data_IF_083690306242
#
_entry.id   IF_083690306242
#
_cell.length_a   1.000
_cell.length_b   1.000
_cell.length_c   1.000
_cell.angle_alpha   90.00
_cell.angle_beta   90.00
_cell.angle_gamma   90.00
#
_symmetry.space_group_name_H-M   'P 1'
#
loop_
_entity.id
_entity.type
_entity.pdbx_description
1 polymer ?
#
# COMPACT_ATOMS: atom_id res chain seq x y z
N UNK A 1 0.19 4.71 -14.82
CA UNK A 1 0.91 5.81 -14.36
C UNK A 1 0.96 6.64 -15.32
N UNK A 2 1.14 8.10 -15.36
CA UNK A 2 1.69 8.68 -16.41
C UNK A 2 2.67 9.60 -15.09
N UNK A 3 3.66 9.97 -15.41
CA UNK A 3 4.91 10.24 -14.99
C UNK A 3 5.17 11.78 -15.45
N UNK A 4 4.64 12.91 -15.05
CA UNK A 4 4.94 13.97 -15.76
C UNK A 4 6.24 14.82 -15.72
N UNK A 5 7.12 14.18 -16.81
CA UNK A 5 8.19 15.00 -16.99
C UNK A 5 9.04 16.33 -16.72
N UNK A 6 8.04 17.40 -16.45
CA UNK A 6 8.24 18.31 -16.01
C UNK A 6 8.27 18.72 -14.41
N UNK A 7 7.75 17.23 -13.36
CA UNK A 7 7.82 17.39 -12.04
C UNK A 7 9.02 16.45 -11.72
N UNK A 8 9.37 16.71 -10.38
CA UNK A 8 10.39 16.08 -9.68
C UNK A 8 9.47 14.68 -8.66
N UNK A 9 10.45 13.97 -8.16
CA UNK A 9 9.92 12.76 -7.94
C UNK A 9 10.49 12.42 -6.41
N UNK A 10 10.00 12.42 -5.26
CA UNK A 10 10.93 11.54 -4.30
C UNK A 10 10.24 10.08 -4.13
N UNK A 11 11.48 8.66 -4.12
CA UNK A 11 11.01 7.44 -4.22
C UNK A 11 11.13 6.98 -2.91
N UNK A 12 9.52 6.24 -2.29
CA UNK A 12 9.35 6.09 -1.22
C UNK A 12 8.94 4.64 -1.28
N UNK A 13 10.21 3.55 -0.66
CA UNK A 13 9.82 2.07 -0.89
C UNK A 13 9.81 1.65 0.63
N UNK A 14 8.82 0.52 0.61
CA UNK A 14 8.59 -0.04 1.96
C UNK A 14 8.29 0.15 3.17
N UNK A 15 7.22 0.44 3.08
CA UNK A 15 6.49 1.12 4.74
C UNK A 15 6.07 0.36 5.37
N UNK A 16 5.80 -0.72 5.02
CA UNK A 16 5.45 -1.81 6.30
C UNK A 16 4.54 -1.40 7.54
N UNK A 17 3.42 -0.38 7.03
CA UNK A 17 2.77 0.13 8.27
C UNK A 17 3.45 1.26 9.40
N UNK A 18 4.63 1.74 9.07
CA UNK A 18 5.79 2.52 9.91
C UNK A 18 4.62 3.93 9.20
N UNK A 19 3.36 4.15 9.65
CA UNK A 19 3.02 4.92 9.30
C UNK A 19 3.38 6.82 10.34
N UNK A 20 3.71 6.59 11.43
CA UNK A 20 4.78 7.52 12.39
C UNK A 20 6.04 8.10 11.12
N UNK A 21 6.75 7.02 11.20
CA UNK A 21 8.01 7.78 10.68
C UNK A 21 7.59 7.87 8.88
N UNK A 22 6.86 7.61 8.65
CA UNK A 22 6.53 7.65 6.78
C UNK A 22 6.14 9.48 7.13
N UNK A 23 5.31 9.72 8.25
CA UNK A 23 4.59 11.67 8.08
C UNK A 23 6.16 12.27 8.60
N UNK A 24 7.17 11.88 9.31
CA UNK A 24 8.30 12.69 9.55
C UNK A 24 8.94 12.57 8.39
N UNK A 25 9.41 11.67 7.28
CA UNK A 25 9.85 11.54 6.10
C UNK A 25 9.18 12.92 5.38
N UNK A 26 7.80 12.75 5.38
CA UNK A 26 7.16 13.38 4.16
C UNK A 26 7.91 15.09 4.73
N UNK A 27 7.53 15.37 6.07
CA UNK A 27 8.10 16.64 6.45
C UNK A 27 9.00 16.93 6.07
N UNK A 28 10.10 15.67 6.59
CA UNK A 28 11.55 16.82 5.83
C UNK A 28 11.76 16.60 4.83
N UNK A 29 11.24 15.82 3.96
CA UNK A 29 11.22 16.42 2.24
C UNK A 29 10.32 17.45 2.15
N UNK A 30 9.75 18.34 2.84
CA UNK A 30 9.09 19.51 2.55
C UNK A 30 7.59 19.17 2.11
N UNK A 31 7.20 18.01 2.55
CA UNK A 31 5.33 17.95 2.35
C UNK A 31 4.73 18.89 3.64
N UNK A 32 3.72 19.04 3.04
CA UNK A 32 2.60 19.66 4.07
C UNK A 32 1.40 18.92 4.21
N UNK A 33 0.90 19.22 5.50
CA UNK A 33 -0.27 18.16 5.63
C UNK A 33 -1.38 19.53 5.54
N UNK A 34 -2.13 19.27 4.04
CA UNK A 34 -3.37 20.20 3.70
C UNK A 34 -4.57 19.43 3.71
N UNK A 35 -5.56 19.35 5.01
CA UNK A 35 -6.70 18.67 5.28
C UNK A 35 -6.54 17.34 5.42
N UNK A 36 -6.61 16.28 4.66
CA UNK A 36 -6.49 14.70 5.15
C UNK A 36 -4.83 14.48 4.02
N UNK A 37 -4.62 15.19 3.22
CA UNK A 37 -3.63 15.12 2.65
C UNK A 37 -2.27 15.81 2.47
N UNK A 38 -1.25 14.72 2.43
CA UNK A 38 0.34 15.38 2.27
C UNK A 38 0.53 16.08 1.00
N UNK A 39 0.90 17.00 0.39
CA UNK A 39 0.95 17.76 -0.50
C UNK A 39 2.60 18.32 -0.53
N UNK A 40 2.93 18.69 -1.99
CA UNK A 40 4.27 19.41 -2.13
C UNK A 40 3.76 20.10 -3.42
N UNK A 41 4.72 21.32 -3.61
CA UNK A 41 4.02 22.76 -4.39
C UNK A 41 4.33 22.17 -5.99
N UNK A 42 5.70 21.50 -5.88
CA UNK A 42 6.39 21.12 -7.05
C UNK A 42 7.16 19.34 -7.01
N UNK A 43 6.84 18.44 -6.30
CA UNK A 43 7.36 17.44 -6.57
C UNK A 43 5.98 16.24 -5.53
N UNK A 44 6.74 15.08 -6.00
CA UNK A 44 5.08 13.69 -5.71
C UNK A 44 6.15 12.80 -5.57
N UNK A 45 4.83 12.26 -4.94
CA UNK A 45 5.86 10.71 -4.38
C UNK A 45 5.49 9.55 -5.32
N UNK A 46 6.34 9.01 -6.10
CA UNK A 46 6.19 7.52 -6.23
C UNK A 46 6.77 6.51 -4.79
N UNK A 47 5.53 6.01 -4.30
CA UNK A 47 5.64 4.41 -3.55
C UNK A 47 6.01 3.24 -4.47
N UNK A 48 6.84 2.76 -3.80
CA UNK A 48 7.48 1.58 -4.54
C UNK A 48 6.50 0.17 -4.15
N UNK A 49 5.31 0.23 -3.29
CA UNK A 49 4.78 -0.90 -3.08
C UNK A 49 5.10 -1.25 -1.30
N UNK A 50 4.87 -2.54 -1.34
CA UNK A 50 4.95 -2.88 0.27
C UNK A 50 4.80 -1.67 1.49
N UNK A 51 3.26 -1.62 1.60
CA UNK A 51 2.79 -0.65 1.97
C UNK A 51 2.38 -1.51 3.58
N UNK A 52 1.96 -2.20 3.35
CA UNK A 52 1.08 -3.70 4.36
C UNK A 52 2.17 -4.13 4.85
N UNK A 53 1.81 -5.10 5.76
CA UNK A 53 2.55 -6.23 6.44
C UNK A 53 3.47 -5.55 8.06
N UNK A 54 3.96 -6.25 8.61
CA UNK A 54 5.13 -5.65 9.75
C UNK A 54 4.72 -5.01 10.44
N UNK A 55 4.86 -3.75 10.05
CA UNK A 55 4.35 -2.38 11.45
C UNK A 55 3.04 -2.20 12.05
N UNK A 56 3.61 -1.05 12.66
CA UNK A 56 2.19 -1.41 13.87
C UNK A 56 1.35 -0.57 13.24
N UNK A 57 0.78 0.47 12.13
CA UNK A 57 -0.10 1.17 11.62
C UNK A 57 -0.33 0.90 10.12
N UNK A 58 -0.36 -0.55 9.46
CA UNK A 58 -1.04 -0.71 8.30
C UNK A 58 -1.88 0.37 7.84
N UNK A 59 -2.96 -0.06 8.67
CA UNK A 59 -4.39 0.81 8.44
C UNK A 59 -4.18 2.41 8.28
N UNK A 60 -3.52 3.21 9.14
CA UNK A 60 -3.24 4.31 9.00
C UNK A 60 -2.19 4.53 7.46
N UNK A 61 -1.02 3.78 7.37
CA UNK A 61 -0.05 4.38 6.67
C UNK A 61 -1.13 3.83 4.91
N UNK A 62 -1.58 2.61 5.07
CA UNK A 62 -2.79 2.70 2.77
C UNK A 62 -3.69 4.16 3.23
N UNK A 63 -4.42 4.42 4.37
CA UNK A 63 -5.21 5.55 3.98
C UNK A 63 -4.33 6.97 3.59
N UNK A 64 -2.71 7.00 4.46
CA UNK A 64 -2.11 7.73 4.29
C UNK A 64 -1.47 7.96 2.56
N UNK A 65 -1.78 6.91 2.29
CA UNK A 65 -0.82 6.46 0.77
C UNK A 65 -1.93 6.29 -0.25
N UNK A 66 -2.95 6.15 -0.14
CA UNK A 66 -3.94 6.54 -0.71
C UNK A 66 -4.69 7.28 -0.99
N UNK A 67 -4.91 7.75 0.19
CA UNK A 67 -5.34 9.49 -0.31
C UNK A 67 -4.46 10.61 -0.67
N UNK A 68 -2.88 10.34 -1.13
CA UNK A 68 -2.14 10.98 -1.25
C UNK A 68 -2.18 10.72 -3.22
N UNK A 69 -2.74 9.60 -3.32
CA UNK A 69 -2.52 9.06 -4.93
C UNK A 69 -4.13 9.70 -5.22
N UNK A 70 -5.04 9.21 -4.82
CA UNK A 70 -6.33 10.08 -4.73
C UNK A 70 -6.43 11.33 -5.33
N UNK A 71 -5.86 12.08 -4.60
CA UNK A 71 -5.39 13.78 -4.51
C UNK A 71 -4.95 14.19 -5.48
N UNK A 72 -3.60 13.43 -6.22
CA UNK A 72 -2.70 13.42 -7.51
C UNK A 72 -1.51 14.20 -6.42
N UNK A 73 -1.15 13.79 -5.69
CA UNK A 73 0.21 13.83 -5.40
C UNK A 73 0.85 12.91 -4.70
N UNK A 74 0.59 11.40 -5.68
CA UNK A 74 1.48 10.26 -5.41
C UNK A 74 1.13 9.73 -6.41
N UNK A 75 2.02 8.75 -6.75
CA UNK A 75 1.69 7.28 -7.69
C UNK A 75 2.18 6.41 -6.52
N UNK A 76 1.75 5.16 -6.68
CA UNK A 76 1.82 3.74 -6.08
C UNK A 76 1.84 2.89 -7.10
N UNK A 77 2.96 1.65 -6.90
CA UNK A 77 3.23 0.75 -7.78
C UNK A 77 3.09 -0.32 -6.85
N UNK A 78 2.26 -1.64 -6.98
CA UNK A 78 2.43 -2.97 -6.97
C UNK A 78 3.85 -3.79 -5.91
N UNK A 79 4.09 -3.54 -4.59
CA UNK A 79 4.94 -4.31 -4.26
C UNK A 79 4.42 -5.95 -3.74
N UNK A 80 5.58 -6.87 -3.08
CA UNK A 80 5.23 -7.84 -3.43
C UNK A 80 4.51 -8.33 -2.27
N UNK A 81 4.36 -7.57 -1.42
CA UNK A 81 3.57 -7.72 -0.31
C UNK A 81 1.90 -7.63 -0.65
N UNK A 82 1.58 -6.52 -1.42
CA UNK A 82 0.12 -6.55 -1.80
C UNK A 82 -0.14 -7.42 -2.52
N UNK A 83 0.90 -8.01 -3.91
CA UNK A 83 0.51 -8.86 -4.65
C UNK A 83 -0.01 -10.57 -3.73
N UNK A 84 1.15 -10.74 -2.54
CA UNK A 84 0.69 -11.74 -1.70
C UNK A 84 -0.73 -12.02 -0.99
N UNK A 85 -1.14 -10.49 -0.57
CA UNK A 85 -2.58 -10.67 -0.10
C UNK A 85 -3.46 -10.68 -0.80
N UNK A 86 -3.29 -9.98 -2.18
CA UNK A 86 -4.45 -10.16 -3.49
C UNK A 86 -4.39 -11.91 -3.70
N UNK A 87 -3.14 -12.32 -3.69
CA UNK A 87 -3.44 -13.81 -4.23
C UNK A 87 -3.58 -14.68 -3.04
N UNK A 88 -3.79 -14.23 -1.41
CA UNK A 88 -4.23 -15.12 -0.48
C UNK A 88 -6.16 -15.25 -0.90
N UNK A 89 -6.80 -14.06 -1.13
CA UNK A 89 -8.37 -14.12 -1.24
C UNK A 89 -8.26 -14.14 -2.65
N UNK A 90 -7.37 -14.64 -4.14
CA UNK A 90 -8.21 -15.21 -4.97
C UNK A 90 -8.12 -16.59 -5.26
N UNK A 91 -9.06 -17.22 -5.68
CA UNK A 91 -8.85 -18.55 -6.34
C UNK A 91 -7.69 -18.64 -7.41
N UNK A 92 -7.14 -20.04 -7.07
CA UNK A 92 -5.92 -20.27 -8.20
C UNK A 92 -6.75 -20.95 -9.26
N UNK A 93 -6.26 -21.04 -10.43
CA UNK A 93 -6.91 -21.66 -11.67
C UNK A 93 -7.21 -23.24 -11.50
N UNK A 94 -8.37 -23.87 -11.54
CA UNK A 94 -8.48 -25.25 -11.40
C UNK A 94 -7.56 -26.34 -12.03
N UNK A 95 -6.75 -26.55 -13.05
CA UNK A 95 -5.87 -27.15 -13.21
C UNK A 95 -4.09 -27.02 -12.22
N UNK A 96 -4.22 -25.79 -11.86
CA UNK A 96 -2.66 -25.89 -10.61
C UNK A 96 -2.52 -26.71 -9.65
N UNK A 97 -4.52 -27.01 -9.55
CA UNK A 97 -4.30 -27.99 -7.77
C UNK A 97 -4.15 -27.00 -6.78
N UNK A 98 -4.22 -25.94 -6.76
CA UNK A 98 -3.92 -25.25 -5.41
C UNK A 98 -5.50 -24.70 -5.55
N UNK A 99 -5.84 -24.54 -4.08
CA UNK A 99 -6.90 -23.24 -3.73
C UNK A 99 -7.21 -22.23 -4.25
N UNK A 100 -5.91 -21.75 -3.64
CA UNK A 100 -5.77 -20.17 -4.00
C UNK A 100 -4.22 -19.49 -4.53
N UNK A 101 -4.22 -18.82 -5.42
CA UNK A 101 -2.70 -18.25 -5.85
C UNK A 101 -1.43 -17.89 -5.12
N UNK A 102 -2.35 -17.42 -4.07
CA UNK A 102 -0.94 -17.77 -2.97
C UNK A 102 -1.62 -18.48 -1.66
N UNK A 103 -0.56 -19.88 -1.37
CA UNK A 103 -0.86 -21.30 -0.78
C UNK A 103 -1.26 -20.54 0.90
N UNK A 104 -2.13 -21.26 1.33
CA UNK A 104 -2.59 -20.63 3.28
C UNK A 104 -1.68 -21.36 3.80
N UNK A 105 -0.34 -20.92 3.69
CA UNK A 105 0.53 -22.17 4.46
C UNK A 105 0.94 -20.83 5.94
N UNK A 106 1.57 -21.54 6.89
CA UNK A 106 1.59 -20.79 7.96
C UNK A 106 2.67 -19.79 7.80
N UNK A 107 3.88 -19.95 6.75
CA UNK A 107 4.68 -18.78 6.76
C UNK A 107 3.81 -17.71 5.91
N UNK A 108 3.01 -17.88 5.11
CA UNK A 108 2.41 -16.80 4.62
C UNK A 108 0.82 -16.34 5.40
N UNK A 109 0.56 -16.60 6.52
CA UNK A 109 -0.60 -16.70 7.01
C UNK A 109 0.25 -15.25 8.55
N UNK A 110 1.66 -16.08 8.44
CA UNK A 110 2.44 -15.16 9.57
C UNK A 110 2.81 -13.70 8.83
N UNK A 111 3.28 -14.05 7.15
CA UNK A 111 3.60 -12.43 6.89
C UNK A 111 2.23 -11.89 7.04
N UNK A 112 0.99 -11.99 6.77
CA UNK A 112 0.11 -10.95 6.72
C UNK A 112 -0.54 -11.13 8.12
N UNK A 113 -0.16 -11.62 9.20
CA UNK A 113 -0.86 -11.26 10.46
C UNK A 113 -1.40 -10.22 10.94
N UNK A 114 -0.30 -8.89 10.85
CA UNK A 114 -0.59 -8.33 11.43
C UNK A 114 -1.31 -7.08 10.52
N UNK A 115 -1.74 -7.57 9.74
CA UNK A 115 -2.39 -6.55 8.40
C UNK A 115 -3.90 -7.17 8.86
N UNK A 116 -3.95 -8.56 9.00
CA UNK A 116 -5.33 -9.01 8.97
C UNK A 116 -6.07 -8.51 10.89
N UNK A 117 -5.14 -8.88 11.34
CA UNK A 117 -5.15 -7.82 12.70
C UNK A 117 -5.73 -6.98 12.92
N UNK A 118 -5.11 -5.84 12.15
CA UNK A 118 -5.17 -4.67 12.12
C UNK A 118 -6.72 -3.79 11.40
N UNK A 119 -7.15 -4.91 10.47
CA UNK A 119 -8.21 -4.75 9.60
C UNK A 119 -9.37 -5.60 10.46
N UNK A 120 -9.23 -6.41 11.08
CA UNK A 120 -10.11 -7.08 11.38
C UNK A 120 -11.42 -6.57 12.06
N UNK A 121 -11.38 -5.09 12.48
CA UNK A 121 -12.80 -4.45 12.89
C UNK A 121 -12.82 -3.86 11.81
N UNK A 122 -12.35 -3.17 10.53
CA UNK A 122 -12.42 -2.75 9.46
C UNK A 122 -12.87 -3.59 8.24
N UNK A 123 -14.09 -4.66 8.08
CA UNK A 123 -13.51 -5.71 6.67
C UNK A 123 -13.76 -4.99 5.55
N UNK A 124 -14.75 -4.13 5.46
CA UNK A 124 -14.86 -3.08 3.96
C UNK A 124 -14.35 -2.55 3.80
N UNK A 125 -13.11 -1.61 4.56
CA UNK A 125 -11.95 -1.06 4.11
C UNK A 125 -10.95 -1.94 3.50
N UNK A 126 -10.87 -3.26 4.14
CA UNK A 126 -9.76 -3.93 3.47
C UNK A 126 -10.41 -4.34 1.96
N UNK A 127 -11.70 -4.85 2.03
CA UNK A 127 -12.00 -5.05 0.87
C UNK A 127 -11.59 -4.38 -0.07
N UNK A 128 -12.09 -3.01 0.10
CA UNK A 128 -12.22 -1.79 -0.79
C UNK A 128 -10.36 -1.59 -1.34
N UNK A 129 -9.67 -2.07 -0.15
CA UNK A 129 -7.86 -1.68 -0.49
C UNK A 129 -7.74 -2.80 -0.86
N UNK A 130 -8.22 -4.43 -1.16
CA UNK A 130 -8.00 -5.26 -2.10
C UNK A 130 -7.82 -4.65 -3.62
N UNK A 131 -9.11 -4.19 -3.69
CA UNK A 131 -10.11 -3.73 -5.39
C UNK A 131 -9.13 -2.51 -5.12
N UNK A 132 -8.28 -1.48 -5.01
CA UNK A 132 -7.61 -0.83 -4.66
C UNK A 132 -6.08 -1.21 -5.36
N UNK A 133 -5.67 -2.26 -4.79
CA UNK A 133 -4.04 -3.01 -5.18
C UNK A 133 -4.19 -3.38 -6.15
N UNK A 134 -5.70 -4.11 -7.02
CA UNK A 134 -5.60 -4.64 -8.25
C UNK A 134 -5.75 -3.38 -9.37
N UNK A 135 -5.44 -2.31 -8.90
CA UNK A 135 -5.95 -1.12 -9.97
C UNK A 135 -4.38 -0.45 -10.08
N UNK A 136 -3.26 -0.71 -9.12
CA UNK A 136 -1.97 -0.41 -9.07
C UNK A 136 -0.76 -1.10 -10.67
N UNK A 137 -0.14 -0.41 -10.92
CA UNK A 137 0.88 -0.88 -11.73
C UNK A 137 1.70 -1.63 -10.93
N UNK A 138 2.09 -2.77 -11.77
CA UNK A 138 3.58 -3.48 -11.44
C UNK A 138 4.80 -3.04 -11.56
#
# INVERSE_FOLDING_TARGET
MFVDPERSYDLIGDVHGCAHTLTLLLEQLGYRHHGDVWRHPRRQVIFLGDIIDRGPRIREALHLVHAMVEAGQAHCIMGNHEFNALGWYTPAPSESGQAFVREHTPRYAMLLQHTFQQFEPYPQEWTDFLEWFMTLPL
#
